data_IF_534695543476
#
_entry.id   IF_534695543476
#
_cell.length_a   1.000
_cell.length_b   1.000
_cell.length_c   1.000
_cell.angle_alpha   90.00
_cell.angle_beta   90.00
_cell.angle_gamma   90.00
#
_symmetry.space_group_name_H-M   'P 1'
#
loop_
_entity.id
_entity.type
_entity.pdbx_description
1 polymer ?
#
# COMPACT_ATOMS: atom_id res chain seq x y z
N UNK A 1 16.71 -59.56 1.93
CA UNK A 1 16.86 -58.27 0.55
C UNK A 1 16.30 -57.01 1.57
N UNK A 2 17.12 -56.15 1.81
CA UNK A 2 16.64 -54.73 2.22
C UNK A 2 16.98 -54.08 1.28
N UNK A 3 15.16 -53.41 1.00
CA UNK A 3 15.35 -52.16 0.53
C UNK A 3 15.60 -50.82 1.30
N UNK A 4 16.72 -50.56 1.53
CA UNK A 4 16.59 -48.73 1.59
C UNK A 4 15.92 -47.99 1.06
N UNK A 5 14.79 -47.50 1.27
CA UNK A 5 13.94 -46.48 0.39
C UNK A 5 14.87 -45.31 0.92
N UNK A 6 16.16 -44.82 0.58
CA UNK A 6 16.73 -43.57 0.67
C UNK A 6 15.97 -42.33 0.15
N UNK A 7 15.36 -41.90 1.32
CA UNK A 7 14.49 -40.40 0.99
C UNK A 7 15.54 -39.62 0.93
N UNK A 8 15.95 -39.08 -0.89
CA UNK A 8 17.03 -37.75 -0.61
C UNK A 8 15.72 -36.91 -0.28
N UNK A 9 16.14 -35.60 0.30
CA UNK A 9 15.74 -34.79 0.70
C UNK A 9 15.47 -34.23 -0.95
N UNK A 10 14.19 -33.96 -1.89
CA UNK A 10 13.89 -33.25 -2.72
C UNK A 10 14.03 -31.78 -2.62
N UNK A 11 15.39 -31.07 -3.08
CA UNK A 11 15.70 -29.97 -3.32
C UNK A 11 14.49 -29.58 -3.95
N UNK A 12 13.62 -29.21 -3.64
CA UNK A 12 11.95 -28.20 -4.18
C UNK A 12 12.57 -26.88 -4.86
N UNK A 13 11.87 -26.14 -5.67
CA UNK A 13 12.24 -24.97 -6.01
C UNK A 13 12.71 -23.95 -5.13
N UNK A 14 14.34 -23.51 -4.75
CA UNK A 14 14.02 -22.67 -3.70
C UNK A 14 13.20 -21.41 -3.72
N UNK A 15 12.40 -21.39 -2.66
CA UNK A 15 11.34 -20.58 -2.45
C UNK A 15 11.61 -19.37 -2.49
N UNK A 16 10.11 -18.01 -2.57
CA UNK A 16 10.67 -16.50 -2.61
C UNK A 16 11.73 -16.16 -1.72
N UNK A 17 12.86 -15.55 -1.61
CA UNK A 17 13.97 -14.84 -0.82
C UNK A 17 13.51 -13.58 -0.02
N UNK A 18 12.40 -14.02 0.82
CA UNK A 18 12.07 -12.73 1.50
C UNK A 18 12.57 -12.01 2.60
N UNK A 19 14.17 -12.38 2.52
CA UNK A 19 15.30 -11.17 3.31
C UNK A 19 15.13 -9.95 2.77
N UNK A 20 14.13 -10.06 1.16
CA UNK A 20 14.25 -8.66 0.50
C UNK A 20 13.22 -8.58 -0.03
N UNK A 21 12.49 -8.60 0.79
CA UNK A 21 10.75 -8.21 0.56
C UNK A 21 10.83 -7.47 1.65
N UNK A 22 9.88 -6.25 1.37
CA UNK A 22 10.02 -4.99 2.57
C UNK A 22 8.31 -4.59 2.56
N UNK A 23 7.58 -5.04 3.12
CA UNK A 23 5.97 -4.40 2.95
C UNK A 23 5.81 -3.61 4.38
N UNK A 24 5.38 -2.29 4.09
CA UNK A 24 5.22 -1.25 5.47
C UNK A 24 3.65 -0.60 5.09
N UNK A 25 3.33 -0.56 5.91
CA UNK A 25 2.04 0.13 6.18
C UNK A 25 2.16 0.90 7.54
N UNK A 26 1.68 2.32 7.57
CA UNK A 26 1.65 2.87 8.79
C UNK A 26 0.72 3.72 9.10
N UNK A 27 0.11 4.08 10.44
CA UNK A 27 -1.05 5.20 10.88
C UNK A 27 -0.41 5.52 12.21
N UNK A 28 -0.64 7.22 12.70
CA UNK A 28 -1.04 8.24 13.88
C UNK A 28 -1.54 6.72 14.20
N UNK A 29 -1.09 6.64 15.85
CA UNK A 29 -1.86 6.46 16.73
C UNK A 29 -2.82 7.21 17.39
N UNK A 30 -4.06 6.54 17.20
CA UNK A 30 -5.03 7.09 17.67
C UNK A 30 -5.34 7.69 19.14
N UNK A 31 -4.54 6.84 20.00
CA UNK A 31 -4.78 7.34 21.24
C UNK A 31 -3.75 8.28 21.64
N UNK A 32 -2.64 8.79 21.11
CA UNK A 32 -1.56 9.70 20.68
C UNK A 32 -1.95 10.84 20.21
N UNK A 33 -2.53 10.56 19.17
CA UNK A 33 -2.56 12.34 18.10
C UNK A 33 -3.29 12.86 18.41
N UNK A 34 -4.53 12.97 19.98
CA UNK A 34 -5.40 14.11 20.20
C UNK A 34 -4.77 14.26 21.64
N UNK A 35 -3.87 14.24 22.38
CA UNK A 35 -3.33 14.38 23.35
C UNK A 35 -2.24 15.44 23.10
N UNK A 36 -2.66 16.83 23.89
CA UNK A 36 -1.94 17.71 23.86
C UNK A 36 -0.36 17.70 24.59
N UNK A 37 -0.40 16.99 25.30
CA UNK A 37 1.20 17.21 26.03
C UNK A 37 2.05 16.03 25.91
N UNK A 38 1.41 14.91 25.15
CA UNK A 38 2.36 13.38 24.93
C UNK A 38 2.91 14.08 23.19
N UNK A 39 4.04 13.28 22.89
CA UNK A 39 4.33 13.17 21.47
C UNK A 39 3.53 12.12 20.69
N UNK A 40 3.06 12.51 19.76
CA UNK A 40 2.66 11.78 18.63
C UNK A 40 3.12 10.98 18.02
N UNK A 41 2.29 9.27 18.31
CA UNK A 41 3.64 8.37 17.91
C UNK A 41 2.95 7.49 16.76
N UNK A 42 3.31 7.41 15.96
CA UNK A 42 3.07 6.54 15.13
C UNK A 42 3.06 4.79 15.31
N UNK A 43 2.44 4.01 14.83
CA UNK A 43 2.16 2.57 14.45
C UNK A 43 2.47 2.16 13.25
N UNK A 44 3.37 1.11 13.08
CA UNK A 44 4.40 0.66 11.83
C UNK A 44 4.04 -0.96 11.83
N UNK A 45 3.49 -1.19 11.13
CA UNK A 45 3.40 -2.51 10.76
C UNK A 45 4.30 -2.49 9.43
N UNK A 46 5.02 -3.82 9.41
CA UNK A 46 6.01 -4.29 8.67
C UNK A 46 6.23 -5.83 8.31
N UNK A 47 6.73 -6.49 7.28
CA UNK A 47 7.00 -7.80 6.76
C UNK A 47 8.96 -7.67 7.68
N UNK A 48 8.52 -8.95 7.85
CA UNK A 48 9.77 -9.47 8.78
C UNK A 48 10.43 -10.01 7.83
N UNK A 49 11.75 -10.39 8.07
CA UNK A 49 12.53 -11.32 6.65
C UNK A 49 12.14 -12.91 6.25
N UNK A 50 11.54 -13.23 7.49
CA UNK A 50 10.94 -14.57 7.16
C UNK A 50 9.09 -13.97 6.39
N UNK A 51 9.11 -13.23 6.19
CA UNK A 51 7.36 -12.57 5.20
C UNK A 51 6.29 -12.57 6.45
N UNK A 52 6.29 -12.58 7.92
CA UNK A 52 5.58 -12.31 8.70
C UNK A 52 4.88 -11.21 8.94
N UNK A 53 4.36 -10.87 9.95
CA UNK A 53 3.88 -9.64 10.15
C UNK A 53 4.93 -8.81 11.42
N UNK A 54 5.10 -7.99 11.26
CA UNK A 54 6.18 -6.80 12.55
C UNK A 54 5.56 -6.37 12.79
N UNK A 55 5.57 -5.49 13.98
CA UNK A 55 4.98 -3.92 14.29
C UNK A 55 5.99 -3.43 15.61
N UNK A 56 6.16 -2.06 15.25
CA UNK A 56 6.66 -1.46 15.96
C UNK A 56 5.69 -0.46 16.21
N UNK A 57 6.17 0.47 17.73
CA UNK A 57 5.49 2.01 18.20
C UNK A 57 6.80 3.07 18.34
N UNK A 58 6.52 3.90 17.45
CA UNK A 58 7.50 4.94 17.05
C UNK A 58 7.28 6.17 17.68
N UNK A 59 8.28 7.05 18.40
CA UNK A 59 7.68 8.95 18.16
C UNK A 59 7.90 9.43 16.53
N UNK A 60 6.64 10.33 16.29
CA UNK A 60 6.28 10.07 14.66
C UNK A 60 7.45 11.34 14.59
N UNK A 61 7.77 12.16 15.54
CA UNK A 61 8.81 13.27 15.01
C UNK A 61 10.44 12.34 15.26
N UNK A 62 10.44 11.22 15.38
CA UNK A 62 11.96 10.54 15.65
C UNK A 62 11.59 9.50 13.95
N UNK A 63 12.48 10.23 13.22
CA UNK A 63 12.66 9.09 12.12
C UNK A 63 13.34 8.04 11.58
N UNK A 64 13.81 7.40 13.31
CA UNK A 64 14.71 6.50 12.93
C UNK A 64 13.62 5.04 13.83
N UNK A 65 12.92 4.07 12.42
CA UNK A 65 13.01 2.86 12.74
C UNK A 65 13.87 1.79 13.34
N UNK A 66 12.74 0.64 13.87
CA UNK A 66 14.16 -0.72 14.25
C UNK A 66 14.38 -0.92 12.86
N UNK A 67 15.70 -1.66 12.67
CA UNK A 67 15.83 -3.10 11.76
C UNK A 67 14.95 -4.07 12.08
N UNK A 68 14.47 -4.47 10.91
CA UNK A 68 14.08 -5.78 11.26
C UNK A 68 14.68 -6.90 11.60
N UNK A 69 15.12 -7.05 12.83
CA UNK A 69 15.88 -7.98 13.56
C UNK A 69 15.39 -8.12 15.37
N UNK A 70 15.31 -9.33 15.41
CA UNK A 70 14.88 -9.84 16.80
C UNK A 70 14.96 -8.51 17.71
N UNK A 71 13.84 -8.24 18.70
CA UNK A 71 13.81 -7.22 19.69
C UNK A 71 13.76 -6.06 19.61
N UNK A 72 13.92 -5.44 18.30
CA UNK A 72 13.81 -3.98 17.66
C UNK A 72 12.37 -4.04 17.34
N UNK A 73 11.97 -5.09 16.61
CA UNK A 73 10.61 -4.86 16.09
C UNK A 73 9.64 -6.12 16.54
N UNK A 74 8.46 -5.79 16.86
CA UNK A 74 7.84 -7.29 17.83
C UNK A 74 6.89 -8.03 16.74
N UNK A 75 7.10 -9.34 16.58
CA UNK A 75 6.69 -10.28 15.83
C UNK A 75 7.29 -11.75 16.03
N UNK A 76 6.87 -12.47 14.94
CA UNK A 76 7.45 -14.28 14.72
C UNK A 76 8.73 -14.04 13.75
N UNK A 77 9.89 -14.85 14.41
CA UNK A 77 11.26 -14.20 13.23
C UNK A 77 11.15 -15.61 13.52
N UNK A 78 10.32 -17.31 13.74
CA UNK A 78 11.25 -18.14 13.46
C UNK A 78 11.50 -18.31 11.54
N UNK A 79 12.35 -19.30 11.27
CA UNK A 79 12.73 -18.83 9.59
C UNK A 79 11.77 -19.99 8.98
N UNK A 80 10.66 -21.33 9.64
CA UNK A 80 9.41 -21.78 9.48
C UNK A 80 8.68 -21.26 10.25
N UNK A 81 7.87 -20.35 9.75
CA UNK A 81 6.27 -19.90 10.58
C UNK A 81 5.06 -20.87 10.89
N UNK A 82 4.98 -21.51 11.93
CA UNK A 82 3.47 -21.94 12.01
C UNK A 82 2.82 -21.65 11.09
N UNK A 83 2.05 -22.57 10.62
CA UNK A 83 0.80 -22.50 9.66
C UNK A 83 -0.05 -21.08 10.55
N UNK A 84 0.21 -21.28 11.96
CA UNK A 84 -1.13 -19.92 12.23
C UNK A 84 -0.24 -18.70 12.29
N UNK A 85 1.13 -18.87 12.25
CA UNK A 85 1.52 -17.41 11.77
C UNK A 85 1.59 -16.97 10.17
N UNK A 86 0.59 -16.15 9.74
CA UNK A 86 0.63 -15.47 8.65
C UNK A 86 1.67 -15.01 7.61
N UNK A 87 2.12 -15.69 6.67
CA UNK A 87 3.25 -15.05 5.49
C UNK A 87 2.50 -14.09 4.18
N UNK A 88 3.44 -13.13 4.23
CA UNK A 88 2.68 -12.47 3.10
C UNK A 88 2.84 -13.02 1.64
N UNK A 89 2.32 -13.07 1.17
CA UNK A 89 2.54 -13.10 -0.23
C UNK A 89 4.11 -12.78 -0.72
N UNK A 90 4.98 -12.99 -1.77
CA UNK A 90 5.76 -12.08 -2.05
C UNK A 90 5.87 -10.95 -2.99
N UNK A 91 5.95 -9.80 -2.68
CA UNK A 91 5.43 -8.88 -3.01
C UNK A 91 4.16 -8.18 -3.05
N UNK A 92 3.38 -8.49 -2.24
CA UNK A 92 2.38 -8.09 -1.52
C UNK A 92 2.76 -6.40 -0.98
N UNK A 93 1.85 -6.49 -0.49
CA UNK A 93 1.73 -5.12 0.38
C UNK A 93 1.26 -5.11 1.39
N UNK A 94 0.92 -4.24 2.93
CA UNK A 94 -0.01 -4.50 3.80
C UNK A 94 -0.83 -2.87 3.65
N UNK A 95 -1.93 -2.61 4.21
CA UNK A 95 -2.73 -1.55 4.35
C UNK A 95 -3.11 -1.55 5.50
N UNK A 96 -3.24 -0.51 6.66
CA UNK A 96 -3.30 -0.14 7.76
C UNK A 96 -5.10 0.73 7.84
N UNK A 97 -5.46 0.88 8.33
CA UNK A 97 -7.24 1.53 8.65
C UNK A 97 -7.05 1.83 9.83
N UNK A 98 -8.28 2.71 10.39
CA UNK A 98 -9.22 2.88 11.64
C UNK A 98 -10.47 3.46 10.81
N UNK A 99 -10.96 2.43 11.39
CA UNK A 99 -12.10 2.20 11.48
C UNK A 99 -13.34 0.81 12.47
N UNK A 100 -14.12 1.16 13.15
CA UNK A 100 -14.99 0.70 14.02
C UNK A 100 -14.02 0.87 15.54
N UNK A 101 -13.48 1.89 15.69
CA UNK A 101 -12.67 2.10 16.92
C UNK A 101 -11.19 1.09 16.78
N UNK A 102 -10.69 0.67 16.03
CA UNK A 102 -9.79 -0.32 15.80
C UNK A 102 -9.00 -0.19 14.45
N UNK A 103 -7.66 -0.32 15.01
CA UNK A 103 -6.68 -0.30 13.88
C UNK A 103 -6.31 -1.80 13.22
N UNK A 104 -7.19 -1.93 12.22
CA UNK A 104 -7.27 -3.20 11.64
C UNK A 104 -5.82 -3.10 10.49
N UNK A 105 -5.18 -4.25 10.15
CA UNK A 105 -3.72 -4.18 9.23
C UNK A 105 -4.37 -5.62 8.31
N UNK A 106 -4.29 -5.22 6.64
CA UNK A 106 -4.25 -6.19 5.85
C UNK A 106 -3.73 -6.17 5.07
N UNK A 107 -3.39 -7.55 4.53
CA UNK A 107 -2.28 -7.87 3.54
C UNK A 107 -2.72 -8.74 3.14
N UNK A 108 -2.20 -9.54 1.70
CA UNK A 108 -2.18 -10.88 1.11
C UNK A 108 -1.67 -11.72 1.58
N UNK A 109 -2.13 -13.29 2.17
CA UNK A 109 -1.24 -14.16 2.47
C UNK A 109 -0.93 -15.04 1.51
N UNK A 110 0.67 -15.59 1.59
CA UNK A 110 1.23 -16.91 0.64
C UNK A 110 0.15 -17.81 0.18
N UNK A 111 -0.17 -18.28 1.61
CA UNK A 111 -1.65 -19.46 1.28
C UNK A 111 -2.47 -18.81 2.10
N UNK A 112 -4.01 -18.73 1.54
CA UNK A 112 -4.18 -19.11 0.39
C UNK A 112 -4.06 -18.09 -0.83
N UNK A 113 -3.50 -17.42 -0.71
CA UNK A 113 -3.77 -16.22 -1.97
C UNK A 113 -4.55 -15.04 -1.94
N UNK A 114 -5.17 -14.90 -0.74
CA UNK A 114 -6.34 -14.12 -0.75
C UNK A 114 -5.98 -13.11 0.37
N UNK A 115 -6.83 -11.88 0.56
CA UNK A 115 -6.54 -10.63 1.38
C UNK A 115 -6.80 -11.71 2.78
N UNK A 116 -6.58 -10.54 3.90
CA UNK A 116 -6.89 -11.17 5.10
C UNK A 116 -6.45 -9.98 5.64
N UNK A 117 -7.70 -10.08 6.95
CA UNK A 117 -7.38 -9.27 7.88
C UNK A 117 -6.14 -9.69 9.17
N UNK A 118 -4.64 -9.78 9.44
CA UNK A 118 -3.55 -9.67 9.94
C UNK A 118 -3.74 -9.22 11.29
N UNK A 119 -4.28 -8.07 11.77
CA UNK A 119 -4.33 -7.48 13.06
C UNK A 119 -5.88 -6.94 13.06
N UNK A 120 -6.55 -6.75 14.51
CA UNK A 120 -6.32 -7.28 15.60
C UNK A 120 -6.12 -9.17 15.70
N UNK A 121 -7.04 -9.87 14.77
CA UNK A 121 -7.20 -10.49 14.41
C UNK A 121 -7.18 -11.74 13.25
N UNK A 122 -6.17 -12.61 13.03
CA UNK A 122 -6.11 -13.49 11.97
C UNK A 122 -7.42 -13.56 11.09
N UNK A 123 -7.83 -13.21 9.88
CA UNK A 123 -9.44 -13.64 9.18
C UNK A 123 -9.32 -13.57 7.42
N UNK A 124 -9.27 -14.55 6.37
CA UNK A 124 -9.33 -14.58 5.71
C UNK A 124 -10.93 -13.45 4.80
N UNK A 125 -10.91 -12.71 4.08
CA UNK A 125 -11.65 -11.97 3.85
C UNK A 125 -12.31 -12.66 2.51
N UNK A 126 -14.00 -12.62 2.78
CA UNK A 126 -14.62 -13.27 1.55
C UNK A 126 -14.54 -13.12 0.24
N UNK A 127 -13.92 -14.12 -0.66
CA UNK A 127 -14.17 -13.65 -2.13
C UNK A 127 -13.02 -13.03 -2.87
N UNK A 128 -12.05 -12.71 -1.60
CA UNK A 128 -11.03 -12.05 -1.96
C UNK A 128 -9.66 -12.73 -2.47
N UNK A 129 -9.79 -13.68 -3.22
CA UNK A 129 -8.20 -14.28 -3.87
C UNK A 129 -8.11 -13.77 -4.96
N UNK A 130 -6.86 -13.40 -5.35
CA UNK A 130 -6.11 -12.57 -6.32
C UNK A 130 -5.20 -13.47 -6.86
N UNK A 131 -5.47 -14.84 -6.78
CA UNK A 131 -4.57 -15.63 -7.82
C UNK A 131 -2.83 -15.52 -7.58
N UNK A 132 -2.83 -15.41 -9.31
CA UNK A 132 -1.47 -15.33 -9.47
C UNK A 132 -0.63 -13.85 -9.66
N UNK A 133 -1.44 -12.85 -9.34
CA UNK A 133 -0.96 -11.17 -8.86
C UNK A 133 -0.38 -11.22 -8.19
N UNK A 134 0.78 -9.86 -8.03
CA UNK A 134 1.63 -9.56 -6.57
C UNK A 134 0.82 -9.65 -5.70
N UNK A 135 -0.58 -9.01 -5.11
CA UNK A 135 -1.61 -9.19 -4.33
C UNK A 135 -1.28 -7.86 -3.85
N UNK A 136 -1.44 -6.74 -4.47
CA UNK A 136 -1.44 -5.44 -4.30
C UNK A 136 -3.02 -4.52 -3.94
N UNK A 137 -3.29 -4.35 -2.71
CA UNK A 137 -4.18 -3.96 -1.84
C UNK A 137 -3.79 -2.39 -1.83
N UNK A 138 -4.89 -1.65 -2.06
CA UNK A 138 -5.25 -0.27 -1.30
C UNK A 138 -6.58 -0.47 -0.16
N UNK A 139 -6.57 0.64 0.64
CA UNK A 139 -7.41 0.96 1.28
C UNK A 139 -8.03 2.16 1.92
N UNK A 140 -9.19 2.46 1.90
CA UNK A 140 -9.14 3.90 2.82
C UNK A 140 -10.26 3.66 3.85
N UNK A 141 -10.80 4.17 4.68
CA UNK A 141 -11.86 4.40 5.70
C UNK A 141 -12.28 5.61 5.88
N UNK A 142 -13.90 5.82 6.20
CA UNK A 142 -14.36 6.99 6.49
C UNK A 142 -14.00 7.57 8.47
N UNK A 143 -12.83 7.02 8.53
CA UNK A 143 -12.77 6.44 10.12
C UNK A 143 -13.29 6.49 11.43
N UNK A 144 -14.76 6.23 10.73
CA UNK A 144 -15.93 5.76 11.90
C UNK A 144 -16.38 4.19 11.75
N UNK A 145 -17.75 4.00 10.83
CA UNK A 145 -17.77 2.90 10.74
C UNK A 145 -17.39 1.94 9.46
N UNK A 146 -17.09 2.50 8.27
CA UNK A 146 -16.81 2.23 7.17
C UNK A 146 -15.49 1.99 6.51
N UNK A 147 -15.44 0.80 6.04
CA UNK A 147 -13.99 0.55 5.48
C UNK A 147 -13.92 -0.35 4.05
N UNK A 148 -12.68 0.30 3.41
CA UNK A 148 -13.14 -0.36 1.86
C UNK A 148 -11.48 -0.99 1.48
N UNK A 149 -11.32 -2.26 0.84
CA UNK A 149 -10.52 -2.39 0.22
C UNK A 149 -10.66 -2.26 -1.23
N UNK A 150 -9.51 -1.70 -2.29
CA UNK A 150 -9.26 -2.39 -3.57
C UNK A 150 -7.98 -2.69 -4.22
N UNK A 151 -8.43 -3.90 -4.77
CA UNK A 151 -7.02 -4.76 -5.18
C UNK A 151 -7.57 -5.23 -6.61
N UNK A 152 -6.80 -5.91 -7.56
CA UNK A 152 -6.87 -5.90 -8.89
C UNK A 152 -7.80 -7.67 -9.01
N UNK A 153 -7.81 -7.59 -10.18
CA UNK A 153 -8.51 -9.51 -10.31
C UNK A 153 -8.27 -9.19 -11.83
N UNK A 154 -8.19 -10.55 -12.97
CA UNK A 154 -8.55 -10.68 -13.81
C UNK A 154 -10.18 -11.50 -14.53
N UNK A 155 -10.69 -10.44 -15.26
CA UNK A 155 -11.94 -10.61 -15.91
C UNK A 155 -11.95 -12.20 -16.72
N UNK A 156 -13.42 -12.47 -16.96
CA UNK A 156 -13.05 -13.63 -18.24
C UNK A 156 -12.95 -13.15 -19.62
N UNK A 157 -12.77 -11.72 -19.29
CA UNK A 157 -12.17 -11.34 -21.46
C UNK A 157 -10.68 -11.57 -20.70
N UNK A 158 -10.15 -12.00 -19.73
CA UNK A 158 -8.85 -11.98 -19.24
C UNK A 158 -8.52 -10.37 -18.91
N UNK A 159 -8.93 -8.84 -18.98
CA UNK A 159 -8.82 -8.02 -18.36
C UNK A 159 -8.68 -7.90 -17.32
N UNK A 160 -7.52 -6.72 -16.88
CA UNK A 160 -7.10 -6.44 -15.37
C UNK A 160 -8.63 -5.13 -14.98
N UNK A 161 -8.90 -5.26 -13.89
CA UNK A 161 -9.90 -4.38 -13.50
C UNK A 161 -9.82 -4.35 -12.16
N UNK A 162 -9.34 -2.91 -11.33
CA UNK A 162 -9.78 -3.15 -9.81
C UNK A 162 -11.24 -3.54 -9.63
N UNK A 163 -11.67 -3.61 -8.20
CA UNK A 163 -12.64 -4.68 -7.71
C UNK A 163 -12.07 -4.30 -5.99
N UNK A 164 -13.71 -3.61 -5.69
CA UNK A 164 -13.82 -3.18 -4.19
C UNK A 164 -14.32 -4.33 -3.23
N UNK A 165 -13.75 -4.22 -1.71
CA UNK A 165 -14.53 -5.42 -1.04
C UNK A 165 -14.91 -4.03 0.39
N UNK A 166 -16.19 -4.53 0.39
CA UNK A 166 -16.71 -3.59 1.45
C UNK A 166 -16.24 -4.47 2.96
N UNK A 167 -15.99 -3.44 3.76
CA UNK A 167 -15.58 -4.28 5.10
C UNK A 167 -16.98 -4.43 6.13
N UNK A 168 -17.32 -3.32 5.76
CA UNK A 168 -18.88 -3.59 6.47
C UNK A 168 -19.86 -4.76 6.44
N UNK A 169 -19.63 -5.39 5.48
CA UNK A 169 -20.18 -6.54 4.38
C UNK A 169 -19.30 -7.63 3.89
N UNK A 170 -18.60 -7.93 4.78
CA UNK A 170 -17.37 -8.84 4.54
C UNK A 170 -18.16 -10.35 4.02
N UNK A 171 -19.04 -10.35 4.18
CA UNK A 171 -19.49 -11.74 3.31
C UNK A 171 -19.73 -11.54 2.09
N UNK A 172 -20.36 -10.24 1.55
CA UNK A 172 -20.76 -9.67 0.07
C UNK A 172 -19.45 -10.44 -1.20
N UNK A 173 -19.61 -10.18 -1.97
CA UNK A 173 -18.28 -10.48 -3.16
C UNK A 173 -18.12 -9.12 -3.74
N UNK A 174 -16.57 -9.04 -3.33
CA UNK A 174 -16.59 -7.79 -3.87
C UNK A 174 -16.99 -7.19 -5.64
N UNK A 175 -17.20 -5.85 -5.34
CA UNK A 175 -17.74 -5.14 -6.91
C UNK A 175 -17.00 -4.79 -7.61
N UNK A 176 -16.78 -4.99 -9.06
CA UNK A 176 -16.12 -4.78 -9.85
C UNK A 176 -16.52 -3.13 -10.60
N UNK A 177 -14.91 -2.46 -10.70
CA UNK A 177 -15.45 -1.01 -10.96
C UNK A 177 -15.27 -1.20 -12.76
N UNK A 178 -16.01 -1.03 -13.51
CA UNK A 178 -16.23 -0.59 -14.92
C UNK A 178 -15.50 0.17 -15.71
N UNK A 179 -14.76 0.75 -15.08
CA UNK A 179 -14.01 1.95 -15.13
C UNK A 179 -12.21 1.49 -15.62
N UNK A 180 -12.20 0.60 -15.13
CA UNK A 180 -10.88 0.31 -14.72
C UNK A 180 -10.27 -0.92 -15.84
N UNK A 181 -11.12 -1.19 -16.99
CA UNK A 181 -10.82 -2.34 -17.80
C UNK A 181 -8.78 -2.00 -18.40
N UNK A 182 -8.66 -1.01 -18.31
CA UNK A 182 -7.17 -0.23 -19.07
C UNK A 182 -6.22 -0.49 -17.56
N UNK A 183 -6.35 -1.18 -16.80
CA UNK A 183 -5.93 -1.11 -15.97
C UNK A 183 -4.39 -2.53 -15.92
N UNK A 184 -3.13 -1.41 -15.52
CA UNK A 184 -1.92 -2.43 -15.83
C UNK A 184 -2.18 -3.69 -15.23
N UNK A 185 -1.88 -5.24 -15.65
CA UNK A 185 -1.22 -5.80 -14.48
C UNK A 185 -0.12 -5.71 -13.70
N UNK A 186 -0.50 -5.93 -12.45
CA UNK A 186 -0.26 -5.85 -11.07
C UNK A 186 0.47 -4.49 -11.05
N UNK A 187 -0.60 -3.37 -11.64
CA UNK A 187 -0.45 -2.08 -10.94
C UNK A 187 -0.57 -2.20 -9.25
N UNK A 188 -0.10 -1.19 -8.79
CA UNK A 188 -0.48 -1.12 -7.62
C UNK A 188 -1.72 -0.31 -7.35
N UNK A 189 -1.76 0.35 -5.95
CA UNK A 189 -2.79 0.40 -5.68
C UNK A 189 -2.76 1.88 -4.73
N UNK A 190 -3.16 2.96 -4.53
CA UNK A 190 -3.67 4.36 -3.71
C UNK A 190 -4.72 4.49 -3.11
N UNK A 191 -5.31 4.35 -2.07
CA UNK A 191 -6.69 5.04 -1.94
C UNK A 191 -6.50 5.39 -0.62
N UNK A 192 -8.00 7.00 -1.16
CA UNK A 192 -7.89 7.65 0.25
C UNK A 192 -9.24 7.95 0.79
N UNK A 193 -9.90 8.76 1.56
CA UNK A 193 -10.98 9.22 1.87
C UNK A 193 -10.88 10.36 1.79
N UNK A 194 -11.34 11.32 1.71
CA UNK A 194 -11.26 13.33 1.76
C UNK A 194 -12.24 14.12 2.74
N UNK A 195 -12.99 13.09 3.08
CA UNK A 195 -14.42 13.26 4.27
C UNK A 195 -15.59 13.64 3.48
N UNK A 196 -15.73 13.13 1.82
CA UNK A 196 -16.59 13.34 1.57
C UNK A 196 -16.64 12.43 0.73
N UNK A 197 -15.49 11.93 -0.35
CA UNK A 197 -15.48 11.02 -1.57
C UNK A 197 -13.99 9.92 -1.32
N UNK A 198 -14.45 8.94 -1.84
CA UNK A 198 -13.14 7.75 -1.62
C UNK A 198 -12.71 8.07 -3.05
N UNK A 199 -11.00 7.81 -2.99
CA UNK A 199 -10.55 8.24 -4.26
C UNK A 199 -9.53 6.91 -4.88
N UNK A 200 -9.06 6.59 -5.74
CA UNK A 200 -8.40 5.63 -5.91
C UNK A 200 -7.12 5.93 -6.89
N UNK A 201 -6.00 5.75 -7.13
CA UNK A 201 -4.90 5.64 -8.17
C UNK A 201 -4.96 4.65 -8.60
N UNK A 202 -4.44 4.41 -9.33
CA UNK A 202 -3.66 3.15 -10.67
C UNK A 202 -3.46 3.76 -11.87
N UNK A 203 -2.29 2.80 -11.94
CA UNK A 203 -1.81 3.10 -13.37
C UNK A 203 -2.10 1.52 -14.62
N UNK A 204 -2.71 3.13 -15.43
CA UNK A 204 -3.38 2.13 -16.78
C UNK A 204 -1.98 1.81 -18.07
N UNK A 205 -2.07 0.78 -18.65
CA UNK A 205 -2.05 0.57 -20.07
C UNK A 205 -2.30 1.52 -21.37
N UNK A 206 -1.43 2.16 -21.89
CA UNK A 206 -2.69 2.72 -23.44
C UNK A 206 -2.26 1.95 -24.24
N UNK A 207 -3.47 2.05 -25.30
CA UNK A 207 -3.69 1.27 -26.09
C UNK A 207 -2.78 1.02 -27.02
N UNK A 208 -1.79 2.13 -27.84
CA UNK A 208 -1.28 2.02 -29.10
C UNK A 208 0.31 1.83 -28.99
N UNK A 209 0.88 2.67 -27.90
CA UNK A 209 2.25 2.47 -27.82
C UNK A 209 3.09 1.69 -26.51
N UNK A 210 2.32 0.72 -25.92
CA UNK A 210 2.58 0.72 -23.94
C UNK A 210 2.55 1.94 -23.08
N UNK A 211 2.33 3.25 -23.68
CA UNK A 211 2.71 4.37 -23.22
C UNK A 211 1.69 3.88 -21.69
N UNK A 212 2.14 4.61 -20.41
CA UNK A 212 1.31 4.27 -19.32
C UNK A 212 1.13 5.41 -18.10
N UNK A 213 -0.05 5.83 -17.77
CA UNK A 213 0.13 6.46 -17.27
C UNK A 213 -0.87 6.73 -15.90
N UNK A 214 -0.68 7.33 -15.10
CA UNK A 214 -1.35 7.38 -13.57
C UNK A 214 -3.14 7.65 -14.00
N UNK A 215 -3.91 7.44 -13.30
CA UNK A 215 -5.59 7.58 -13.83
C UNK A 215 -6.03 7.88 -12.20
N UNK A 216 -6.77 9.07 -11.85
CA UNK A 216 -7.22 9.29 -10.33
C UNK A 216 -8.94 8.86 -10.68
N UNK A 217 -9.20 8.04 -9.81
CA UNK A 217 -10.83 7.84 -10.13
C UNK A 217 -11.22 8.54 -8.04
N UNK A 218 -12.21 9.36 -8.76
CA UNK A 218 -13.69 9.60 -7.50
C UNK A 218 -14.55 8.69 -7.74
N UNK A 219 -14.41 7.79 -6.60
CA UNK A 219 -15.53 7.05 -6.28
C UNK A 219 -16.97 7.63 -5.96
N UNK A 220 -17.63 7.86 -6.75
CA UNK A 220 -19.25 8.58 -6.60
C UNK A 220 -20.22 7.53 -7.49
N UNK A 221 -21.22 8.17 -7.59
CA UNK A 221 -22.48 7.49 -8.18
C UNK A 221 -22.50 7.23 -10.00
N UNK A 222 -21.33 8.48 -10.21
CA UNK A 222 -20.71 8.15 -11.62
C UNK A 222 -19.37 8.09 -11.38
N UNK A 223 -18.53 7.07 -10.94
CA UNK A 223 -17.01 7.10 -10.87
C UNK A 223 -16.65 8.53 -12.05
N UNK A 224 -15.62 9.36 -11.50
CA UNK A 224 -15.27 10.50 -12.53
C UNK A 224 -13.83 9.94 -12.69
N UNK A 225 -13.26 9.88 -14.00
CA UNK A 225 -11.79 9.93 -14.09
C UNK A 225 -11.03 10.64 -14.04
N UNK A 226 -9.65 11.18 -13.82
CA UNK A 226 -9.00 12.00 -13.64
C UNK A 226 -7.71 12.36 -14.05
N UNK A 227 -6.94 12.31 -14.95
CA UNK A 227 -5.44 11.98 -15.38
C UNK A 227 -4.38 12.95 -14.72
N UNK A 228 -3.56 12.40 -14.15
CA UNK A 228 -2.06 12.63 -13.57
C UNK A 228 -1.39 13.47 -14.67
N UNK A 229 -1.34 14.59 -14.83
CA UNK A 229 -0.99 15.33 -15.84
C UNK A 229 0.62 15.13 -16.10
N UNK A 230 0.91 14.57 -17.65
CA UNK A 230 2.55 14.32 -18.15
C UNK A 230 3.19 12.80 -17.26
N UNK A 231 1.94 12.24 -16.40
CA UNK A 231 2.54 10.82 -15.77
C UNK A 231 3.24 10.25 -16.73
N UNK A 232 3.03 9.80 -17.62
CA UNK A 232 3.44 8.75 -18.75
C UNK A 232 4.93 9.07 -18.92
N UNK A 233 5.64 10.04 -19.09
CA UNK A 233 6.92 10.75 -19.29
C UNK A 233 7.94 10.31 -17.92
N UNK A 234 7.11 10.25 -16.94
CA UNK A 234 7.83 10.03 -15.24
C UNK A 234 8.15 8.26 -14.88
N UNK A 235 6.91 8.00 -15.23
CA UNK A 235 6.96 5.85 -15.19
C UNK A 235 7.83 5.64 -15.76
N UNK A 236 8.49 5.57 -17.54
CA UNK A 236 9.88 5.16 -17.36
C UNK A 236 9.01 3.28 -18.24
N UNK A 237 7.89 3.08 -18.30
CA UNK A 237 7.10 1.81 -18.84
C UNK A 237 7.48 0.89 -17.55
N UNK A 238 7.53 1.02 -16.36
CA UNK A 238 7.54 0.33 -15.12
C UNK A 238 5.91 0.67 -14.36
N UNK A 239 6.45 -0.65 -13.31
CA UNK A 239 5.09 -0.34 -12.52
C UNK A 239 5.80 0.43 -11.15
N UNK A 240 4.25 1.41 -10.92
CA UNK A 240 4.45 1.94 -9.93
C UNK A 240 4.61 1.76 -8.60
N UNK A 241 5.17 2.03 -7.60
CA UNK A 241 5.18 1.82 -6.10
C UNK A 241 4.26 3.03 -6.12
N UNK A 242 3.38 2.99 -5.28
CA UNK A 242 1.96 4.30 -5.31
C UNK A 242 1.91 4.69 -3.84
N UNK A 243 1.34 5.35 -3.49
CA UNK A 243 0.67 6.01 -1.91
C UNK A 243 0.14 7.27 -2.07
N UNK A 244 -1.15 8.02 -1.24
CA UNK A 244 -1.71 9.19 -1.57
C UNK A 244 -2.06 8.99 0.13
N UNK A 245 -1.99 10.85 -0.24
CA UNK A 245 -2.25 11.47 1.31
C UNK A 245 -3.26 12.69 1.04
N UNK A 246 -4.77 12.69 1.80
CA UNK A 246 -4.88 13.99 1.62
C UNK A 246 -4.92 14.74 3.03
N UNK A 247 -4.44 16.35 2.82
CA UNK A 247 -4.39 17.23 3.52
C UNK A 247 -4.68 18.55 2.94
N UNK A 248 -4.71 19.13 4.27
CA UNK A 248 -5.19 20.46 4.39
C UNK A 248 -4.28 21.68 4.24
N UNK A 249 -3.92 21.85 3.03
CA UNK A 249 -2.47 23.36 2.81
C UNK A 249 -3.17 24.47 2.69
N UNK A 250 -3.17 25.75 3.29
CA UNK A 250 -3.97 27.24 3.79
C UNK A 250 -5.26 27.57 3.08
N UNK A 251 -6.10 26.20 3.95
CA UNK A 251 -7.84 26.44 3.49
C UNK A 251 -7.90 25.64 2.20
N UNK A 252 -7.40 24.84 1.83
CA UNK A 252 -7.13 24.05 0.65
C UNK A 252 -7.17 22.83 0.83
N UNK A 253 -8.68 21.96 0.28
CA UNK A 253 -7.98 20.54 0.37
C UNK A 253 -7.27 20.10 -0.90
N UNK A 254 -5.97 19.39 -0.56
CA UNK A 254 -5.67 18.58 -1.39
C UNK A 254 -5.25 17.27 -1.19
N UNK A 255 -5.75 16.57 -2.95
CA UNK A 255 -5.08 15.57 -3.09
C UNK A 255 -3.51 15.12 -3.27
N UNK A 256 -2.84 14.51 -2.35
CA UNK A 256 -1.12 14.40 -2.98
C UNK A 256 -1.18 12.91 -3.19
N UNK A 257 -0.35 12.45 -4.69
CA UNK A 257 -0.33 11.84 -4.64
C UNK A 257 1.49 10.62 -5.02
N UNK A 258 1.43 10.38 -4.30
CA UNK A 258 3.32 9.88 -4.34
C UNK A 258 3.64 8.83 -4.94
N UNK A 259 4.72 8.55 -5.91
CA UNK A 259 4.67 7.46 -6.79
C UNK A 259 6.01 6.94 -7.10
N UNK A 260 7.19 6.00 -7.39
CA UNK A 260 8.05 5.68 -7.88
C UNK A 260 7.78 5.57 -9.43
N UNK A 261 8.61 6.61 -10.03
CA UNK A 261 8.60 6.93 -11.21
C UNK A 261 9.83 5.70 -11.95
N UNK A 262 10.61 6.63 -13.17
CA UNK A 262 11.98 6.41 -14.20
C UNK A 262 12.70 6.78 -13.26
N UNK A 263 13.98 5.29 -13.20
CA UNK A 263 15.05 6.12 -12.28
C UNK A 263 14.98 5.41 -10.78
N UNK A 264 13.90 4.60 -10.29
CA UNK A 264 13.07 4.59 -9.12
C UNK A 264 13.06 6.06 -8.42
N UNK A 265 13.05 7.05 -9.19
CA UNK A 265 13.11 8.42 -8.18
C UNK A 265 11.26 8.56 -7.57
N UNK A 266 11.24 8.76 -6.33
CA UNK A 266 10.14 9.31 -5.66
C UNK A 266 10.07 10.39 -6.14
N UNK A 267 8.43 10.79 -7.07
CA UNK A 267 7.73 11.73 -7.26
C UNK A 267 6.53 11.92 -6.68
N UNK A 268 6.46 13.24 -6.51
CA UNK A 268 4.76 13.91 -5.92
C UNK A 268 4.11 14.58 -7.10
N UNK A 269 2.92 14.44 -7.30
CA UNK A 269 1.81 15.17 -7.81
C UNK A 269 0.38 15.73 -7.13
N UNK A 270 -0.11 16.84 -6.57
CA UNK A 270 -1.27 17.42 -6.17
C UNK A 270 -2.28 17.50 -6.98
N UNK A 271 -3.45 18.15 -6.06
CA UNK A 271 -4.78 18.31 -7.00
C UNK A 271 -5.75 19.10 -5.70
N UNK A 272 -6.16 20.51 -5.41
CA UNK A 272 -7.09 21.23 -5.12
C UNK A 272 -7.98 20.60 -5.68
N UNK A 273 -9.60 20.15 -4.38
CA UNK A 273 -10.39 19.69 -4.76
C UNK A 273 -11.83 20.48 -4.65
N UNK A 274 -11.03 21.52 -3.79
CA UNK A 274 -12.26 22.45 -3.09
C UNK A 274 -13.85 22.57 -4.04
N UNK A 275 -13.23 22.90 -5.48
CA UNK A 275 -14.94 23.28 -6.50
C UNK A 275 -15.03 22.59 -7.15
N UNK A 276 -14.66 21.22 -7.24
CA UNK A 276 -15.09 20.17 -7.64
C UNK A 276 -13.93 19.64 -8.66
N UNK A 277 -13.69 20.50 -9.72
CA UNK A 277 -12.08 20.78 -10.47
C UNK A 277 -11.64 20.04 -9.75
N UNK A 278 -10.77 18.99 -10.42
CA UNK A 278 -9.98 17.85 -10.00
C UNK A 278 -8.77 18.47 -11.44
N UNK A 279 -7.40 18.53 -10.92
CA UNK A 279 -6.17 18.91 -11.85
C UNK A 279 -5.01 18.45 -11.40
N UNK A 280 -4.60 17.21 -11.55
CA UNK A 280 -3.23 16.74 -10.94
C UNK A 280 -1.96 17.90 -11.24
N UNK A 281 -1.20 18.46 -10.80
CA UNK A 281 -0.28 18.89 -10.97
C UNK A 281 0.66 18.06 -12.21
N UNK A 282 1.95 18.43 -12.92
CA UNK A 282 2.53 18.07 -13.35
C UNK A 282 3.91 17.14 -12.03
N UNK A 283 4.33 16.02 -12.43
CA UNK A 283 4.83 15.18 -11.55
C UNK A 283 6.25 15.87 -11.28
N UNK A 284 6.65 16.00 -9.69
CA UNK A 284 7.73 17.16 -9.21
C UNK A 284 8.53 15.96 -8.13
N UNK A 285 10.05 16.09 -8.31
CA UNK A 285 10.78 15.15 -7.16
C UNK A 285 11.13 15.80 -5.96
N UNK A 286 11.21 15.10 -4.64
CA UNK A 286 11.03 15.86 -3.55
C UNK A 286 12.51 16.37 -3.48
N UNK A 287 12.87 17.43 -2.63
CA UNK A 287 14.04 17.95 -2.24
C UNK A 287 14.93 16.44 -2.20
N UNK A 288 16.34 16.88 -2.95
CA UNK A 288 17.25 15.63 -2.97
C UNK A 288 16.43 14.14 -3.80
N UNK A 289 17.21 14.15 -4.42
CA UNK A 289 16.40 13.01 -5.31
C UNK A 289 16.46 11.89 -4.37
N UNK A 290 15.22 11.38 -4.36
CA UNK A 290 15.21 9.88 -3.33
C UNK A 290 14.92 8.69 -4.40
N UNK A 291 15.80 7.91 -4.45
CA UNK A 291 15.86 6.51 -5.23
C UNK A 291 15.76 5.64 -4.20
N UNK A 292 14.12 4.95 -4.47
CA UNK A 292 13.72 3.75 -4.08
C UNK A 292 13.83 1.92 -4.61
N UNK A 293 14.30 1.10 -3.83
CA UNK A 293 14.14 0.11 -4.35
C UNK A 293 13.10 -0.32 -5.22
N UNK A 294 13.65 -0.87 -6.30
CA UNK A 294 12.44 -1.75 -6.90
C UNK A 294 11.28 -2.06 -6.44
N UNK A 295 11.19 -3.11 -5.30
CA UNK A 295 10.21 -4.23 -4.85
C UNK A 295 9.97 -2.87 -4.06
N UNK A 296 10.11 -2.02 -2.93
CA UNK A 296 9.91 -0.83 -2.56
C UNK A 296 7.70 -0.95 -2.57
N UNK A 297 7.51 -0.89 -0.98
CA UNK A 297 6.60 -0.21 -0.48
C UNK A 297 6.23 1.17 -0.41
N UNK A 298 5.12 1.82 -0.90
CA UNK A 298 5.24 3.11 -0.02
C UNK A 298 4.08 3.56 1.16
N UNK A 299 4.59 3.71 2.02
CA UNK A 299 3.27 4.29 3.30
C UNK A 299 3.80 5.64 3.36
N UNK A 300 2.06 6.50 3.94
CA UNK A 300 2.15 8.01 3.90
C UNK A 300 1.84 7.97 4.94
N UNK A 301 1.82 9.09 5.72
CA UNK A 301 0.98 9.59 6.60
C UNK A 301 1.56 11.40 6.83
N UNK A 302 0.08 12.02 6.56
CA UNK A 302 -0.10 13.71 6.63
C UNK A 302 0.62 13.78 8.24
N UNK A 303 1.19 14.92 8.89
CA UNK A 303 1.18 15.41 9.78
C UNK A 303 0.77 17.11 9.46
N UNK A 304 -0.62 17.42 9.90
CA UNK A 304 -0.78 18.53 10.34
C UNK A 304 -0.51 19.27 11.11
N UNK A 305 0.29 19.03 12.11
CA UNK A 305 1.14 19.92 13.48
C UNK A 305 2.01 20.32 12.77
N UNK A 306 3.30 19.54 12.02
CA UNK A 306 4.26 20.08 11.37
C UNK A 306 4.28 20.40 10.13
N UNK A 307 3.01 20.40 9.09
CA UNK A 307 2.59 21.10 7.79
C UNK A 307 3.62 20.12 7.24
N UNK A 308 3.35 18.95 6.95
CA UNK A 308 4.57 17.63 6.35
C UNK A 308 3.62 16.16 6.11
N UNK A 309 4.17 15.48 4.87
CA UNK A 309 3.83 14.39 4.78
C UNK A 309 4.86 13.72 4.90
N UNK A 310 4.87 12.72 5.95
CA UNK A 310 5.82 11.89 6.39
C UNK A 310 6.04 10.62 5.46
N UNK A 311 6.76 9.80 4.35
CA UNK A 311 7.10 8.96 3.84
C UNK A 311 7.77 7.98 4.06
N UNK A 312 7.31 6.13 4.23
CA UNK A 312 7.83 5.77 4.73
C UNK A 312 8.46 4.59 3.42
N UNK A 313 9.44 4.13 3.24
CA UNK A 313 10.08 3.76 1.78
C UNK A 313 11.14 2.81 2.17
N UNK A 314 11.67 2.09 1.34
CA UNK A 314 13.15 1.19 0.93
C UNK A 314 13.94 2.36 0.26
N UNK A 315 14.88 2.59 0.33
CA UNK A 315 16.28 3.25 -0.86
C UNK A 315 16.57 2.37 -1.52
N UNK A 316 16.89 2.61 -2.62
CA UNK A 316 17.83 1.40 -3.42
C UNK A 316 19.08 0.59 -3.06
N UNK A 317 19.60 -0.07 -2.42
CA UNK A 317 20.56 -0.98 -1.71
C UNK A 317 20.58 -1.26 -0.44
N UNK A 318 19.61 -0.56 0.00
CA UNK A 318 18.93 -0.09 1.49
C UNK A 318 17.86 -2.37 1.78
N UNK A 319 18.45 -2.18 3.51
CA UNK A 319 17.32 -3.53 3.90
C UNK A 319 16.56 -2.50 5.00
N UNK A 320 16.24 -1.50 4.82
CA UNK A 320 15.96 -0.89 6.45
C UNK A 320 14.69 0.04 5.44
N UNK A 321 13.49 0.25 6.26
CA UNK A 321 12.72 1.27 5.60
C UNK A 321 13.15 2.37 6.51
N UNK A 322 13.68 3.69 5.62
CA UNK A 322 13.14 5.28 5.66
C UNK A 322 12.43 5.65 5.40
N UNK A 323 12.72 6.92 6.68
CA UNK A 323 11.56 7.97 6.60
C UNK A 323 12.24 9.38 5.75
N UNK A 324 10.84 10.03 4.88
CA UNK A 324 11.21 11.13 4.04
C UNK A 324 10.06 11.34 4.57
N UNK A 325 10.75 13.45 4.67
CA UNK A 325 9.89 14.13 4.91
C UNK A 325 9.24 15.44 3.57
N UNK A 326 8.36 15.90 3.35
CA UNK A 326 7.47 16.21 2.16
C UNK A 326 6.75 17.54 3.06
N UNK A 327 7.56 18.91 3.09
CA UNK A 327 6.97 20.09 3.81
C UNK A 327 5.37 20.43 3.01
N UNK A 328 4.70 20.63 3.19
CA UNK A 328 3.42 21.67 2.70
C UNK A 328 4.13 22.98 2.24
N UNK A 329 4.90 23.20 2.13
CA UNK A 329 5.50 24.88 1.56
C UNK A 329 4.75 25.00 -0.03
#
# INVERSE_FOLDING_TARGET
MNSNCSCHPAHGPNGPDYSKFQAVTVILNPDTVSRQDEPTKAIVFQSLPNGTLGFEQIDFKRAKLGAQEDGEVTGYYKPNPSPLAPVLQYKSNLVSLVYDDMIHVYGVTADPKSICLLSPVYMPLSGTDVGELHGKIAGCSDTKEQGWIYFQRRDSQGRYHIYEKNLNSSNDDPTKFGKTSNSWENTDVAALYDGDYRWIAYQTKGDDDGDTELQVLRLADSATNYVVKDSAKYLGKKLAAMAAAFITKNDKNMITLYFRGEGNLLYRSSSDTRDGSVSFSKPESLPGPIKLADDATLSVVPDPTRKLTVIYAVKTGGKQIKVFEDKWA
#
